data_IF_695723843761
#
_entry.id   IF_695723843761
#
_cell.length_a   1.000
_cell.length_b   1.000
_cell.length_c   1.000
_cell.angle_alpha   90.00
_cell.angle_beta   90.00
_cell.angle_gamma   90.00
#
_symmetry.space_group_name_H-M   'P 1'
#
loop_
_entity.id
_entity.type
_entity.pdbx_description
1 polymer ?
#
# COMPACT_ATOMS: atom_id res chain seq x y z
N UNK A 1 23.34 8.35 13.37
CA UNK A 1 22.42 9.01 13.88
C UNK A 1 21.11 9.18 12.87
N UNK A 2 21.98 9.57 11.32
CA UNK A 2 21.00 9.80 10.38
C UNK A 2 20.27 8.81 10.04
N UNK A 3 20.52 7.50 9.93
CA UNK A 3 19.89 5.84 9.44
C UNK A 3 19.10 5.43 10.66
N UNK A 4 19.20 6.43 12.03
CA UNK A 4 18.21 5.67 12.97
C UNK A 4 16.82 6.73 12.43
N UNK A 5 17.20 7.83 12.44
CA UNK A 5 16.01 9.18 12.08
C UNK A 5 14.91 8.78 11.05
N UNK A 6 15.97 8.11 9.77
CA UNK A 6 15.62 7.49 8.50
C UNK A 6 14.24 6.63 8.61
N UNK A 7 15.19 5.31 10.17
CA UNK A 7 13.98 3.98 10.08
C UNK A 7 12.71 4.52 10.59
N UNK A 8 13.29 5.68 12.06
CA UNK A 8 11.94 6.11 12.81
C UNK A 8 10.96 6.79 11.88
N UNK A 9 11.22 7.32 10.24
CA UNK A 9 10.39 8.00 9.68
C UNK A 9 9.60 7.09 9.23
N UNK A 10 10.22 5.91 8.65
CA UNK A 10 9.69 4.80 7.46
C UNK A 10 8.68 4.48 8.50
N UNK A 11 8.96 4.01 9.33
CA UNK A 11 8.35 3.07 10.72
C UNK A 11 6.64 3.82 11.11
N UNK A 12 6.95 5.20 11.42
CA UNK A 12 6.00 6.05 11.66
C UNK A 12 5.07 6.58 9.92
N UNK A 13 5.48 6.34 9.25
CA UNK A 13 4.67 6.27 7.97
C UNK A 13 4.40 5.24 7.51
N UNK A 14 4.87 4.07 7.94
CA UNK A 14 4.12 3.03 7.46
C UNK A 14 2.94 2.70 8.43
N UNK A 15 2.94 2.45 9.68
CA UNK A 15 2.41 2.92 11.00
C UNK A 15 1.26 4.04 10.43
N UNK A 16 0.89 4.59 10.35
CA UNK A 16 0.31 5.70 9.82
C UNK A 16 -0.37 5.55 8.58
N UNK A 17 0.23 5.46 7.28
CA UNK A 17 -0.29 5.33 6.14
C UNK A 17 -1.09 3.41 6.18
N UNK A 18 -0.79 2.74 6.97
CA UNK A 18 -1.14 1.24 7.17
C UNK A 18 -2.33 1.32 7.73
N UNK A 19 -2.57 2.11 9.14
CA UNK A 19 -3.79 2.26 9.74
C UNK A 19 -4.71 2.77 9.40
N UNK A 20 -4.51 4.34 8.76
CA UNK A 20 -5.61 4.79 7.72
C UNK A 20 -5.67 4.35 6.62
N UNK A 21 -5.46 3.26 5.76
CA UNK A 21 -5.47 2.57 4.97
C UNK A 21 -6.27 1.63 5.27
N UNK A 22 -5.86 0.97 6.55
CA UNK A 22 -6.57 -0.74 6.50
C UNK A 22 -7.87 0.00 6.99
N UNK A 23 -8.15 0.79 7.97
CA UNK A 23 -9.50 1.78 8.22
C UNK A 23 -10.52 1.49 7.00
N UNK A 24 -9.96 2.19 6.12
CA UNK A 24 -10.68 2.44 4.53
C UNK A 24 -10.65 1.06 4.06
N UNK A 25 -9.88 0.20 4.14
CA UNK A 25 -10.66 -1.45 3.37
C UNK A 25 -11.46 -1.67 4.15
N UNK A 26 -11.34 -1.95 5.57
CA UNK A 26 -12.51 -2.92 6.82
C UNK A 26 -13.92 -2.04 6.41
N UNK A 27 -13.96 -0.50 6.20
CA UNK A 27 -15.22 -0.19 6.20
C UNK A 27 -15.21 0.02 4.58
N UNK A 28 -14.78 -0.32 3.72
CA UNK A 28 -15.41 -0.85 2.11
C UNK A 28 -15.67 -2.31 1.67
N UNK A 29 -14.74 -2.77 3.01
CA UNK A 29 -15.01 -4.57 1.83
C UNK A 29 -16.33 -5.10 3.43
N UNK A 30 -16.66 -4.70 4.15
CA UNK A 30 -17.68 -4.55 5.52
C UNK A 30 -19.15 -4.92 4.79
N UNK A 31 -19.50 -3.88 3.23
CA UNK A 31 -20.39 -4.41 2.68
C UNK A 31 -21.39 -5.48 2.41
N UNK A 32 -20.29 -6.73 2.14
CA UNK A 32 -20.46 -8.18 2.17
C UNK A 32 -19.63 -8.68 2.57
N UNK A 33 -20.54 -9.94 3.24
CA UNK A 33 -19.35 -10.72 4.32
C UNK A 33 -18.39 -11.87 3.56
N UNK A 34 -18.31 -11.78 1.73
CA UNK A 34 -17.42 -12.56 0.88
C UNK A 34 -16.59 -11.15 1.04
N UNK A 35 -16.31 -10.37 0.71
CA UNK A 35 -15.42 -8.92 0.37
C UNK A 35 -14.79 -8.22 1.30
N UNK A 36 -15.21 -9.06 2.71
CA UNK A 36 -14.91 -8.85 4.10
C UNK A 36 -13.88 -9.74 4.54
N UNK A 37 -14.16 -11.17 3.78
CA UNK A 37 -13.50 -12.85 4.38
C UNK A 37 -12.39 -12.42 3.18
N UNK A 38 -12.33 -11.71 1.99
CA UNK A 38 -10.94 -11.24 0.99
C UNK A 38 -10.35 -10.00 1.29
N UNK A 39 -10.39 -9.40 2.57
CA UNK A 39 -9.83 -8.20 2.50
C UNK A 39 -8.19 -8.27 2.76
N UNK A 40 -8.40 -9.10 3.45
CA UNK A 40 -6.40 -9.00 2.88
C UNK A 40 -5.61 -8.98 1.61
N UNK A 41 -6.43 -9.16 0.75
CA UNK A 41 -5.94 -8.46 -0.49
C UNK A 41 -6.05 -7.01 -0.83
N UNK A 42 -7.03 -6.71 0.12
CA UNK A 42 -7.16 -4.81 -0.17
C UNK A 42 -5.77 -4.82 0.79
N UNK A 43 -5.48 -5.63 1.94
CA UNK A 43 -4.36 -5.02 2.50
C UNK A 43 -2.81 -5.30 1.93
N UNK A 44 -2.67 -6.11 0.82
CA UNK A 44 -1.96 -6.39 -0.33
C UNK A 44 -1.57 -5.23 -0.78
N UNK A 45 -2.64 -4.71 -1.40
CA UNK A 45 -2.90 -4.30 -2.39
C UNK A 45 -2.14 -2.33 -1.59
N UNK A 46 -2.59 -2.45 -0.47
CA UNK A 46 -1.91 -1.05 0.55
C UNK A 46 -0.60 -0.91 0.42
N UNK A 47 0.09 -2.51 0.88
CA UNK A 47 1.56 -2.81 0.75
C UNK A 47 2.03 -2.33 -0.24
N UNK A 48 1.73 -2.79 -1.43
CA UNK A 48 2.34 -2.07 -3.17
C UNK A 48 2.39 -1.22 -3.15
N UNK A 49 1.23 0.06 -3.00
CA UNK A 49 0.74 1.22 -2.93
C UNK A 49 1.60 2.24 -2.23
N UNK A 50 2.07 1.79 -0.61
CA UNK A 50 2.96 1.85 -0.12
C UNK A 50 4.51 2.20 -0.33
N UNK A 51 4.68 1.09 -0.73
CA UNK A 51 5.98 1.15 -1.33
C UNK A 51 6.34 1.38 -2.33
N UNK A 52 5.54 1.55 -3.85
CA UNK A 52 5.60 2.44 -4.91
C UNK A 52 5.55 3.84 -4.14
N UNK A 53 4.99 4.36 -3.19
CA UNK A 53 4.69 6.04 -3.00
C UNK A 53 5.86 6.23 -1.75
N UNK A 54 6.84 5.24 -1.77
CA UNK A 54 7.99 5.23 -0.58
C UNK A 54 8.91 5.64 -1.36
N UNK A 55 9.24 4.61 -2.26
CA UNK A 55 10.04 4.53 -3.41
C UNK A 55 10.59 5.48 -4.22
N UNK A 56 9.40 6.26 -4.52
CA UNK A 56 9.30 7.47 -5.38
C UNK A 56 9.24 8.43 -4.96
N UNK A 57 8.45 8.78 -4.13
CA UNK A 57 8.49 10.24 -3.55
C UNK A 57 8.88 10.22 -1.71
N UNK A 58 8.43 9.88 -1.40
CA UNK A 58 8.53 10.08 0.79
C UNK A 58 9.86 9.32 0.57
N UNK A 59 10.82 8.28 0.01
CA UNK A 59 12.13 8.59 0.88
C UNK A 59 12.71 9.57 0.39
N UNK A 60 13.00 10.56 -0.60
CA UNK A 60 13.67 11.57 -1.06
C UNK A 60 13.12 12.92 -0.45
N UNK A 61 12.07 13.07 0.57
CA UNK A 61 11.57 14.15 1.26
C UNK A 61 12.43 14.52 2.83
N UNK A 62 13.50 13.19 2.92
CA UNK A 62 14.18 13.27 4.81
C UNK A 62 14.99 14.15 4.81
N UNK A 63 16.18 13.99 5.31
CA UNK A 63 17.44 14.40 6.46
C UNK A 63 18.59 13.53 5.35
N UNK A 64 18.64 12.29 4.80
CA UNK A 64 18.92 12.09 3.85
C UNK A 64 19.49 12.11 2.58
N UNK A 65 20.17 12.78 1.98
CA UNK A 65 20.22 12.55 0.64
C UNK A 65 20.61 10.75 0.00
N UNK A 66 19.42 10.42 -0.19
CA UNK A 66 19.27 9.20 -0.89
C UNK A 66 19.68 8.59 -1.52
N UNK A 67 21.03 7.90 -1.46
CA UNK A 67 21.56 7.12 -2.05
C UNK A 67 20.77 5.96 -2.96
N UNK A 68 19.56 5.85 -2.64
CA UNK A 68 18.33 5.03 -3.20
C UNK A 68 17.92 5.62 -4.05
N UNK A 69 17.94 4.66 -5.68
CA UNK A 69 17.01 4.90 -6.76
C UNK A 69 15.71 5.26 -6.64
N UNK A 70 14.97 6.06 -7.32
CA UNK A 70 13.78 5.52 -7.84
C UNK A 70 13.17 4.12 -8.72
N UNK A 71 12.27 3.70 -8.34
CA UNK A 71 11.62 2.41 -9.47
C UNK A 71 11.58 3.34 -10.88
N UNK A 72 12.12 2.71 -11.57
CA UNK A 72 11.34 3.01 -13.06
C UNK A 72 10.56 3.07 -13.24
N UNK A 73 9.86 4.09 -14.21
CA UNK A 73 8.41 4.51 -14.85
C UNK A 73 7.37 3.48 -14.62
N UNK A 74 8.00 2.32 -15.70
CA UNK A 74 7.47 0.94 -16.14
C UNK A 74 7.13 0.23 -15.04
N UNK A 75 8.26 -0.05 -13.63
CA UNK A 75 7.93 -1.15 -12.91
C UNK A 75 6.87 -0.20 -11.71
N UNK A 76 6.98 1.21 -11.25
CA UNK A 76 6.14 2.10 -11.06
C UNK A 76 4.55 1.68 -11.12
N UNK A 77 4.47 2.07 -12.53
CA UNK A 77 3.00 1.85 -13.06
C UNK A 77 2.83 0.56 -13.05
N UNK A 78 3.43 -0.86 -12.99
CA UNK A 78 3.01 -2.24 -13.33
C UNK A 78 2.67 -2.66 -11.58
N UNK A 79 3.34 -2.13 -10.78
CA UNK A 79 3.00 -2.23 -9.44
C UNK A 79 1.95 -1.65 -8.99
N UNK A 80 1.71 -0.69 -9.66
CA UNK A 80 0.15 0.01 -9.39
C UNK A 80 -0.81 -0.46 -9.75
N UNK A 81 -1.17 -0.98 -10.83
CA UNK A 81 -1.67 -2.02 -11.80
C UNK A 81 -2.05 -2.73 -10.80
N UNK A 82 -1.18 -3.86 -10.45
CA UNK A 82 -1.14 -5.46 -9.24
C UNK A 82 -1.91 -4.64 -8.45
N UNK A 83 -2.20 -3.24 -7.56
CA UNK A 83 -2.46 -3.05 -6.42
C UNK A 83 -4.07 -2.34 -6.50
N UNK A 84 -3.99 -2.00 -8.10
CA UNK A 84 -5.57 -1.59 -8.45
C UNK A 84 -5.78 -3.03 -8.18
N UNK A 85 -5.64 -4.09 -8.93
CA UNK A 85 -6.38 -5.13 -9.32
C UNK A 85 -6.41 -5.59 -8.14
N UNK A 86 -5.58 -5.82 -7.22
CA UNK A 86 -5.80 -6.27 -5.64
C UNK A 86 -7.24 -5.92 -4.74
N UNK A 87 -7.20 -4.68 -5.10
CA UNK A 87 -8.15 -3.48 -4.65
C UNK A 87 -9.26 -4.17 -5.17
N UNK A 88 -9.35 -4.64 -6.25
CA UNK A 88 -11.10 -5.07 -7.11
C UNK A 88 -11.50 -5.86 -6.99
N UNK A 89 -10.19 -6.98 -6.45
CA UNK A 89 -10.91 -8.57 -6.67
C UNK A 89 -11.39 -9.27 -5.48
N UNK A 90 -11.99 -8.59 -4.16
CA UNK A 90 -13.04 -9.05 -3.31
C UNK A 90 -14.08 -9.01 -3.68
N UNK A 91 -14.56 -7.64 -4.20
CA UNK A 91 -15.88 -7.52 -5.22
C UNK A 91 -15.85 -8.31 -6.49
N UNK A 92 -15.14 -8.78 -6.97
CA UNK A 92 -15.12 -10.33 -8.16
C UNK A 92 -15.54 -11.39 -7.20
N UNK A 93 -14.78 -11.76 -6.54
CA UNK A 93 -15.14 -12.52 -5.45
C UNK A 93 -16.70 -12.52 -5.06
N UNK A 94 -17.24 -11.98 -4.70
CA UNK A 94 -18.70 -12.17 -4.51
C UNK A 94 -19.47 -11.72 -5.44
N UNK A 95 -19.20 -11.93 -6.77
CA UNK A 95 -19.87 -12.12 -8.23
C UNK A 95 -20.00 -13.49 -8.53
N UNK A 96 -18.30 -13.89 -8.38
CA UNK A 96 -18.58 -15.61 -8.84
C UNK A 96 -18.29 -16.27 -7.56
N UNK A 97 -19.09 -16.15 -6.34
CA UNK A 97 -19.46 -16.83 -4.97
C UNK A 97 -20.99 -17.10 -4.71
N UNK A 98 -21.33 -15.86 -4.84
CA UNK A 98 -22.83 -15.67 -4.50
C UNK A 98 -23.85 -15.56 -6.10
#
# INVERSE_FOLDING_TARGET
MRVMLELVRVITLFITLGFLGWMLIENIYAINETSEHFSWMGGGALLIFFFVLYRNKLQFTGWYDGEGQKLSSKLSVFLMVIALLLLVTPFLMVLLIN
#
